data_IF_920502003571
#
_entry.id   IF_920502003571
#
_cell.length_a   1.000
_cell.length_b   1.000
_cell.length_c   1.000
_cell.angle_alpha   90.00
_cell.angle_beta   90.00
_cell.angle_gamma   90.00
#
_symmetry.space_group_name_H-M   'P 1'
#
loop_
_entity.id
_entity.type
_entity.pdbx_description
1 polymer ?
#
# COMPACT_ATOMS: atom_id res chain seq x y z
N UNK A 1 4.61 -26.14 -0.36
CA UNK A 1 5.76 -26.15 -0.58
C UNK A 1 7.08 -27.45 0.54
N UNK A 2 7.19 -26.90 1.63
CA UNK A 2 7.63 -27.44 2.97
C UNK A 2 7.84 -29.22 3.14
N UNK A 3 6.49 -29.63 2.76
CA UNK A 3 5.78 -30.80 2.94
C UNK A 3 6.72 -31.51 1.29
N UNK A 4 6.64 -31.14 0.78
CA UNK A 4 7.13 -31.11 -0.81
C UNK A 4 8.96 -31.96 -0.76
N UNK A 5 9.51 -30.94 0.08
CA UNK A 5 10.74 -31.09 0.45
C UNK A 5 11.14 -32.01 0.95
N UNK A 6 10.44 -32.26 2.04
CA UNK A 6 10.83 -33.32 3.24
C UNK A 6 10.84 -34.49 2.46
N UNK A 7 10.10 -34.92 0.85
CA UNK A 7 10.01 -36.45 0.46
C UNK A 7 11.14 -36.15 -0.49
N UNK A 8 11.88 -35.36 -0.97
CA UNK A 8 13.13 -35.10 -1.78
C UNK A 8 14.24 -35.13 -1.14
N UNK A 9 15.32 -36.04 -1.34
CA UNK A 9 16.75 -36.64 -1.46
C UNK A 9 17.33 -35.11 -0.91
N UNK A 10 18.38 -34.34 0.25
CA UNK A 10 18.60 -32.90 0.24
C UNK A 10 17.35 -32.05 0.67
N UNK A 11 16.36 -32.66 0.63
CA UNK A 11 14.91 -31.79 0.97
C UNK A 11 15.21 -30.46 2.21
N UNK A 12 15.92 -30.88 3.43
CA UNK A 12 16.57 -29.64 4.18
C UNK A 12 17.19 -28.44 3.25
N UNK A 13 18.47 -29.00 2.33
CA UNK A 13 19.29 -28.18 1.52
C UNK A 13 18.33 -27.17 0.78
N UNK A 14 17.59 -27.95 0.31
CA UNK A 14 16.13 -26.93 -1.08
C UNK A 14 15.54 -26.24 -0.10
N UNK A 15 15.17 -26.93 0.93
CA UNK A 15 14.11 -25.73 2.03
C UNK A 15 14.71 -24.21 1.98
N UNK A 16 16.36 -24.49 2.58
CA UNK A 16 16.81 -23.46 3.25
C UNK A 16 17.10 -22.54 2.14
N UNK A 17 17.43 -22.78 0.87
CA UNK A 17 17.64 -21.94 -0.10
C UNK A 17 16.28 -20.93 -0.60
N UNK A 18 14.81 -22.08 -0.51
CA UNK A 18 14.01 -21.32 -1.10
C UNK A 18 13.83 -21.05 -0.03
N UNK A 19 14.03 -20.63 1.59
CA UNK A 19 13.53 -19.63 2.18
C UNK A 19 14.40 -18.39 2.19
N UNK A 20 15.61 -18.58 2.05
CA UNK A 20 16.38 -17.49 2.15
C UNK A 20 16.26 -17.04 0.69
N UNK A 21 15.71 -17.28 -0.43
CA UNK A 21 15.28 -16.71 -1.52
C UNK A 21 14.12 -15.92 -1.06
N UNK A 22 13.23 -16.24 -0.53
CA UNK A 22 11.93 -15.63 0.18
C UNK A 22 12.38 -14.59 0.80
N UNK A 23 13.27 -14.70 1.97
CA UNK A 23 13.85 -13.40 2.59
C UNK A 23 14.44 -12.32 1.65
N UNK A 24 15.38 -12.51 1.05
CA UNK A 24 15.81 -11.50 -0.38
C UNK A 24 14.60 -11.11 -0.67
N UNK A 25 13.68 -11.80 -1.20
CA UNK A 25 12.89 -11.21 -2.39
C UNK A 25 12.03 -10.17 -0.98
N UNK A 26 11.94 -10.56 0.39
CA UNK A 26 10.83 -10.19 1.18
C UNK A 26 11.76 -8.70 1.29
N UNK A 27 13.31 -8.30 1.46
CA UNK A 27 13.86 -7.56 1.79
C UNK A 27 13.57 -6.38 0.90
N UNK A 28 13.80 -7.02 -0.52
CA UNK A 28 13.56 -5.97 -1.64
C UNK A 28 12.11 -5.08 -1.40
N UNK A 29 11.61 -5.78 -1.48
CA UNK A 29 10.02 -5.56 -1.19
C UNK A 29 9.49 -4.24 -0.46
N UNK A 30 9.78 -4.98 0.85
CA UNK A 30 9.88 -4.07 2.16
C UNK A 30 10.64 -2.45 2.05
N UNK A 31 11.66 -2.25 1.53
CA UNK A 31 12.46 -1.28 1.45
C UNK A 31 12.07 -0.49 0.13
N UNK A 32 11.19 -0.74 -0.73
CA UNK A 32 9.98 0.22 -1.79
C UNK A 32 9.15 0.16 -1.31
N UNK A 33 8.65 -0.38 -0.28
CA UNK A 33 7.58 -0.06 0.72
C UNK A 33 7.42 1.09 1.71
N UNK A 34 8.72 1.34 2.10
CA UNK A 34 8.93 2.16 3.05
C UNK A 34 9.48 3.86 2.59
N UNK A 35 10.08 3.83 1.15
CA UNK A 35 10.55 4.77 0.67
C UNK A 35 9.69 5.93 0.35
N UNK A 36 8.40 5.77 0.32
CA UNK A 36 7.37 6.94 0.24
C UNK A 36 7.28 7.94 1.15
N UNK A 37 6.84 6.54 2.25
CA UNK A 37 7.01 7.53 3.88
C UNK A 37 8.31 7.83 3.83
N UNK A 38 9.41 7.67 4.10
CA UNK A 38 10.67 8.29 4.23
C UNK A 38 11.06 9.88 2.80
N UNK A 39 10.57 9.56 1.68
CA UNK A 39 10.41 10.81 1.08
C UNK A 39 9.61 11.72 1.55
N UNK A 40 8.40 11.76 2.03
CA UNK A 40 7.38 12.19 2.67
C UNK A 40 7.91 13.27 3.78
N UNK A 41 8.79 12.62 4.80
CA UNK A 41 9.55 12.92 5.91
C UNK A 41 10.77 14.12 5.39
N UNK A 42 11.19 13.68 4.30
CA UNK A 42 12.39 14.24 3.83
C UNK A 42 11.86 15.55 3.35
N UNK A 43 10.93 15.36 2.51
CA UNK A 43 10.95 16.29 1.64
C UNK A 43 9.58 17.70 2.23
N UNK A 44 8.86 17.44 3.36
CA UNK A 44 8.02 17.97 3.97
C UNK A 44 8.49 18.50 5.29
N UNK A 45 8.92 17.57 5.75
CA UNK A 45 9.62 18.12 7.40
C UNK A 45 10.91 18.35 7.50
N UNK A 46 11.85 17.87 6.29
CA UNK A 46 13.22 18.78 5.79
C UNK A 46 14.30 17.45 6.82
N UNK A 47 13.48 16.19 7.02
CA UNK A 47 14.51 15.19 7.90
C UNK A 47 15.90 14.74 7.22
N UNK A 48 16.70 14.54 7.60
CA UNK A 48 17.41 13.57 6.86
C UNK A 48 17.34 11.97 6.57
N UNK A 49 17.92 11.65 5.73
CA UNK A 49 17.83 10.40 5.29
C UNK A 49 18.17 9.03 6.73
N UNK A 50 18.93 9.34 7.77
CA UNK A 50 19.02 8.64 8.98
C UNK A 50 17.99 8.85 9.82
N UNK A 51 17.95 10.09 9.61
CA UNK A 51 16.62 10.05 10.91
C UNK A 51 15.04 9.85 10.41
N UNK A 52 15.15 9.96 9.43
CA UNK A 52 13.44 9.41 8.50
C UNK A 52 13.52 7.83 8.77
N UNK A 53 14.77 7.37 8.01
CA UNK A 53 14.96 6.20 8.78
C UNK A 53 14.57 5.00 9.94
N UNK A 54 15.10 5.84 10.77
CA UNK A 54 15.30 5.31 12.60
C UNK A 54 13.15 5.61 12.71
N UNK A 55 13.01 6.80 12.66
CA UNK A 55 11.36 7.04 12.86
C UNK A 55 10.39 6.04 12.20
N UNK A 56 10.55 5.79 10.71
CA UNK A 56 9.54 4.84 9.99
C UNK A 56 9.77 3.50 10.73
N UNK A 57 11.13 2.85 10.54
CA UNK A 57 11.81 1.35 11.15
C UNK A 57 10.94 1.51 13.11
N UNK A 58 11.46 2.49 13.64
CA UNK A 58 10.50 2.17 15.33
C UNK A 58 9.02 2.48 15.12
N UNK A 59 8.29 3.16 13.90
CA UNK A 59 6.64 2.91 13.58
C UNK A 59 6.32 1.31 12.68
N UNK A 60 6.63 1.24 12.42
CA UNK A 60 6.99 -0.07 11.59
C UNK A 60 7.08 -1.39 12.58
N UNK A 61 8.06 -1.45 13.40
CA UNK A 61 8.21 -2.33 14.52
C UNK A 61 7.01 -1.81 15.28
N UNK A 62 6.48 -1.16 15.87
CA UNK A 62 5.54 -0.83 16.89
C UNK A 62 3.94 -1.01 16.49
N UNK A 63 3.56 -1.03 15.17
CA UNK A 63 2.52 -1.87 14.80
C UNK A 63 2.52 -2.67 13.89
N UNK A 64 3.93 -3.56 14.25
CA UNK A 64 4.00 -5.20 13.80
C UNK A 64 3.97 -5.78 14.98
N UNK A 65 3.80 -5.58 16.37
CA UNK A 65 3.48 -6.62 17.63
C UNK A 65 2.02 -6.72 17.72
N UNK A 66 0.99 -5.69 16.87
CA UNK A 66 -0.38 -6.85 17.21
C UNK A 66 -0.17 -7.65 16.38
N UNK A 67 -0.18 -7.46 14.93
CA UNK A 67 0.41 -8.40 14.02
C UNK A 67 0.95 -9.54 14.03
N UNK A 68 1.97 -9.90 14.76
CA UNK A 68 2.67 -10.82 15.22
C UNK A 68 1.95 -11.89 16.54
N UNK A 69 1.42 -11.36 17.47
CA UNK A 69 0.66 -11.50 18.40
C UNK A 69 -0.88 -12.22 17.99
N UNK A 70 -1.26 -11.16 16.94
CA UNK A 70 -2.74 -11.49 16.86
C UNK A 70 -3.22 -12.09 15.83
N UNK A 71 -2.09 -13.34 14.84
CA UNK A 71 -2.01 -13.58 13.39
C UNK A 71 -3.03 -14.29 13.73
N UNK A 72 -2.98 -15.89 14.36
CA UNK A 72 -4.10 -16.67 14.88
C UNK A 72 -5.69 -15.85 14.61
N UNK A 73 -5.96 -15.14 15.19
CA UNK A 73 -7.24 -14.00 15.13
C UNK A 73 -7.36 -13.59 13.79
N UNK A 74 -6.96 -13.59 12.68
CA UNK A 74 -7.23 -12.88 11.68
C UNK A 74 -6.93 -11.32 11.82
N UNK A 75 -6.11 -11.05 12.59
CA UNK A 75 -5.52 -9.70 12.57
C UNK A 75 -4.69 -9.28 11.34
N UNK A 76 -3.76 -9.99 10.75
CA UNK A 76 -2.97 -9.82 8.92
C UNK A 76 -4.11 -9.86 7.92
N UNK A 77 -5.16 -10.63 8.25
CA UNK A 77 -5.88 -10.67 7.08
C UNK A 77 -7.02 -9.53 7.22
N UNK A 78 -7.27 -8.81 8.09
CA UNK A 78 -7.88 -7.70 8.38
C UNK A 78 -7.34 -6.57 7.41
N UNK A 79 -5.39 -6.75 7.25
CA UNK A 79 -5.23 -5.43 7.47
C UNK A 79 -4.88 -5.57 5.72
N UNK A 80 -4.69 -6.97 5.50
CA UNK A 80 -3.90 -7.57 4.35
C UNK A 80 -4.78 -7.13 3.43
N UNK A 81 -6.42 -7.61 3.55
CA UNK A 81 -7.55 -7.32 2.44
C UNK A 81 -7.80 -6.07 2.83
N UNK A 82 -7.95 -4.71 3.61
CA UNK A 82 -8.16 -3.27 3.61
C UNK A 82 -7.46 -2.67 2.81
N UNK A 83 -5.78 -2.93 2.62
CA UNK A 83 -4.58 -1.88 2.75
C UNK A 83 -4.40 -2.52 1.05
N UNK A 84 -3.73 -4.09 1.27
CA UNK A 84 -3.33 -4.58 0.02
C UNK A 84 -4.12 -4.98 -1.10
N UNK A 85 -5.53 -5.12 -0.86
CA UNK A 85 -6.38 -5.98 -1.81
C UNK A 85 -7.63 -4.70 -2.10
N UNK A 86 -8.12 -4.32 -1.33
CA UNK A 86 -9.25 -3.43 -1.41
C UNK A 86 -9.07 -2.08 -1.61
N UNK A 87 -8.06 -1.39 -0.72
CA UNK A 87 -7.37 -0.13 -1.03
C UNK A 87 -6.59 -0.13 -2.02
N UNK A 88 -5.85 -1.04 -2.39
CA UNK A 88 -4.75 -1.28 -3.62
C UNK A 88 -5.76 -0.56 -5.04
N UNK A 89 -6.80 -1.36 -5.42
CA UNK A 89 -8.02 -1.26 -6.44
C UNK A 89 -8.79 0.09 -6.44
N UNK A 90 -8.95 0.37 -5.20
CA UNK A 90 -9.62 1.94 -5.25
C UNK A 90 -8.56 3.26 -5.43
N UNK A 91 -7.29 2.80 -4.72
CA UNK A 91 -5.99 3.56 -4.88
C UNK A 91 -5.98 3.97 -6.84
N UNK A 92 -6.00 2.81 -7.33
CA UNK A 92 -5.66 2.54 -8.72
C UNK A 92 -6.95 3.31 -9.41
N UNK A 93 -8.02 2.84 -9.10
CA UNK A 93 -8.98 3.91 -9.56
C UNK A 93 -9.32 5.44 -9.76
N UNK A 94 -8.74 5.38 -8.59
CA UNK A 94 -8.42 7.47 -7.61
C UNK A 94 -7.01 7.76 -8.56
N UNK A 95 -6.10 7.05 -8.59
CA UNK A 95 -5.35 7.03 -9.48
C UNK A 95 -4.96 8.30 -11.12
N UNK A 96 -5.44 6.36 -11.55
CA UNK A 96 -6.29 6.62 -13.13
C UNK A 96 -7.17 7.67 -13.77
N UNK A 97 -8.03 7.90 -12.68
CA UNK A 97 -8.70 9.52 -12.58
C UNK A 97 -8.21 10.51 -12.39
N UNK A 98 -7.25 10.97 -11.90
CA UNK A 98 -6.33 11.72 -11.43
C UNK A 98 -5.76 11.80 -12.77
N UNK A 99 -4.86 11.26 -13.01
CA UNK A 99 -3.95 11.03 -14.45
C UNK A 99 -4.34 11.20 -15.41
N UNK A 100 -5.53 10.61 -15.77
CA UNK A 100 -6.25 10.51 -17.48
C UNK A 100 -7.07 11.96 -17.70
N UNK A 101 -8.35 11.74 -16.51
CA UNK A 101 -9.17 12.40 -16.71
C UNK A 101 -8.63 14.02 -16.39
N UNK A 102 -8.54 14.27 -14.83
CA UNK A 102 -7.56 15.66 -14.24
C UNK A 102 -6.60 16.49 -15.26
N UNK A 103 -5.25 15.43 -15.42
CA UNK A 103 -4.19 15.78 -15.84
C UNK A 103 -4.50 15.71 -17.41
N UNK A 104 -5.04 14.80 -17.74
CA UNK A 104 -5.48 14.82 -19.16
C UNK A 104 -4.90 13.84 -20.34
N UNK A 105 -5.41 12.93 -20.50
CA UNK A 105 -4.93 12.14 -22.01
C UNK A 105 -3.50 13.09 -22.50
N UNK A 106 -3.40 13.40 -23.19
CA UNK A 106 -1.81 14.28 -24.26
C UNK A 106 -1.29 14.63 -23.07
N UNK A 107 -1.58 15.14 -22.22
CA UNK A 107 -0.48 15.46 -20.92
C UNK A 107 0.22 14.49 -20.16
N UNK A 108 -0.17 13.51 -20.10
CA UNK A 108 -0.40 12.24 -19.40
C UNK A 108 0.76 11.28 -20.51
N UNK A 109 -0.08 10.96 -21.75
CA UNK A 109 0.81 10.64 -22.69
C UNK A 109 2.28 11.50 -22.82
N UNK A 110 2.08 12.61 -23.06
CA UNK A 110 3.59 13.40 -23.30
C UNK A 110 4.74 13.18 -22.01
N UNK A 111 3.68 12.87 -21.14
CA UNK A 111 4.91 13.18 -19.95
C UNK A 111 5.33 11.64 -20.06
N UNK A 112 4.63 10.88 -19.99
CA UNK A 112 4.68 9.11 -20.29
C UNK A 112 6.72 8.67 -20.82
N UNK A 113 6.06 9.58 -22.14
CA UNK A 113 7.41 9.47 -23.28
C UNK A 113 8.17 10.44 -23.11
N UNK A 114 8.13 11.25 -21.99
CA UNK A 114 9.36 12.18 -21.70
C UNK A 114 10.85 11.66 -21.55
N UNK A 115 11.96 11.34 -21.96
CA UNK A 115 12.92 11.22 -21.65
C UNK A 115 12.86 9.31 -21.80
N UNK A 116 11.74 8.73 -21.93
CA UNK A 116 11.83 7.70 -22.97
C UNK A 116 12.47 6.65 -24.05
N UNK A 117 13.18 5.89 -23.22
CA UNK A 117 13.66 5.22 -24.71
C UNK A 117 13.02 4.38 -25.31
N UNK A 118 12.17 4.01 -25.02
CA UNK A 118 10.81 3.16 -25.69
C UNK A 118 9.74 4.45 -25.49
N UNK A 119 9.01 4.45 -26.64
CA UNK A 119 8.13 5.19 -26.69
C UNK A 119 6.28 4.36 -27.04
N UNK A 120 5.67 4.81 -26.11
CA UNK A 120 4.27 4.14 -25.72
C UNK A 120 3.34 4.67 -27.16
N UNK A 121 2.53 3.51 -27.38
CA UNK A 121 1.44 3.68 -28.25
C UNK A 121 0.63 4.33 -27.57
N UNK A 122 0.27 5.78 -28.40
CA UNK A 122 -1.00 6.21 -27.66
C UNK A 122 -2.28 5.65 -27.30
N UNK A 123 -2.58 4.61 -28.18
CA UNK A 123 -3.72 3.38 -27.78
C UNK A 123 -3.66 2.94 -26.21
N UNK A 124 -2.46 2.72 -25.73
CA UNK A 124 -2.31 2.00 -24.26
C UNK A 124 -2.38 2.83 -23.71
N UNK A 125 -2.56 4.34 -23.94
CA UNK A 125 -3.20 5.11 -22.44
C UNK A 125 -4.58 5.37 -22.73
N UNK A 126 -5.50 4.70 -23.81
CA UNK A 126 -6.76 4.81 -24.13
C UNK A 126 -6.94 3.58 -23.59
N UNK A 127 -6.52 2.51 -23.19
CA UNK A 127 -6.46 1.36 -22.98
C UNK A 127 -6.60 0.92 -21.30
N UNK A 128 -5.85 1.78 -20.73
CA UNK A 128 -5.47 2.54 -19.24
C UNK A 128 -6.74 3.15 -19.11
N UNK A 129 -7.00 4.24 -19.71
CA UNK A 129 -8.18 4.74 -19.73
C UNK A 129 -9.83 4.68 -19.36
N UNK A 130 -9.66 3.20 -20.06
CA UNK A 130 -11.24 2.91 -20.57
C UNK A 130 -11.19 1.08 -20.18
N UNK A 131 -10.38 0.90 -20.39
CA UNK A 131 -10.31 -0.28 -20.19
C UNK A 131 -9.80 -1.32 -19.39
N UNK A 132 -8.55 -0.74 -18.67
CA UNK A 132 -8.17 -0.70 -17.08
C UNK A 132 -9.31 -0.06 -15.90
N UNK A 133 -9.68 1.05 -16.38
CA UNK A 133 -10.30 1.54 -15.55
C UNK A 133 -12.53 0.77 -15.50
N UNK A 134 -12.65 0.65 -16.59
CA UNK A 134 -13.68 -0.62 -16.71
C UNK A 134 -13.49 -1.70 -15.50
N UNK A 135 -12.21 -2.27 -15.94
CA UNK A 135 -12.07 -3.55 -15.52
C UNK A 135 -12.06 -3.22 -14.01
N UNK A 136 -11.27 -2.12 -13.69
CA UNK A 136 -11.22 -2.56 -11.90
C UNK A 136 -12.44 -2.05 -11.22
N UNK A 137 -13.35 -1.27 -12.07
CA UNK A 137 -14.81 -0.65 -11.55
C UNK A 137 -15.32 -2.18 -11.39
N UNK A 138 -15.99 -2.66 -12.33
CA UNK A 138 -16.34 -3.84 -13.19
C UNK A 138 -16.16 -5.10 -11.46
N UNK A 139 -14.88 -5.19 -11.41
CA UNK A 139 -14.17 -5.96 -10.41
C UNK A 139 -14.82 -5.75 -8.92
N UNK A 140 -14.75 -4.49 -8.63
CA UNK A 140 -15.39 -3.94 -7.33
C UNK A 140 -16.21 -3.79 -7.06
N UNK A 141 -17.41 -3.53 -7.85
CA UNK A 141 -18.55 -4.18 -8.30
C UNK A 141 -19.16 -5.25 -7.83
N UNK A 142 -18.68 -6.20 -8.56
CA UNK A 142 -18.77 -7.48 -8.83
C UNK A 142 -18.82 -8.41 -7.24
N UNK A 143 -17.36 -7.83 -6.74
CA UNK A 143 -16.76 -8.03 -5.39
C UNK A 143 -17.91 -7.24 -4.32
N UNK A 144 -18.13 -6.03 -4.01
CA UNK A 144 -18.85 -6.05 -3.49
C UNK A 144 -20.47 -6.45 -3.46
N UNK A 145 -21.06 -6.82 -4.75
CA UNK A 145 -22.66 -7.48 -4.75
C UNK A 145 -22.15 -9.25 -3.85
N UNK A 146 -20.72 -9.50 -4.30
CA UNK A 146 -21.15 -11.24 -3.88
C UNK A 146 -20.20 -11.45 -2.06
N UNK A 147 -19.41 -10.41 -2.18
CA UNK A 147 -18.83 -10.57 -0.85
C UNK A 147 -18.68 -9.01 -0.11
N UNK A 148 -18.78 -8.17 -0.56
CA UNK A 148 -18.97 -6.71 0.83
C UNK A 148 -19.64 -6.29 1.85
N UNK A 149 -20.91 -7.17 1.58
CA UNK A 149 -21.81 -7.05 2.31
C UNK A 149 -21.46 -7.80 3.63
N UNK A 150 -21.10 -9.12 3.09
CA UNK A 150 -20.77 -10.31 4.18
C UNK A 150 -19.21 -9.80 4.82
N UNK A 151 -18.61 -9.58 4.54
CA UNK A 151 -17.77 -9.06 4.78
C UNK A 151 -17.71 -8.05 5.94
N UNK A 152 -18.63 -7.05 5.61
CA UNK A 152 -18.39 -5.75 6.02
C UNK A 152 -18.89 -6.03 7.86
N UNK A 153 -20.29 -6.72 7.26
CA UNK A 153 -20.79 -7.32 8.34
C UNK A 153 -20.37 -8.46 9.72
N UNK A 154 -18.56 -8.76 8.88
CA UNK A 154 -18.01 -9.98 9.90
C UNK A 154 -18.84 -11.02 10.09
N UNK A 155 -19.76 -11.47 8.91
CA UNK A 155 -20.49 -13.24 9.09
C UNK A 155 -19.73 -14.18 8.98
N UNK A 156 -18.56 -13.88 8.32
CA UNK A 156 -17.38 -15.29 8.65
C UNK A 156 -16.90 -15.26 9.49
N UNK A 157 -16.46 -14.37 10.93
CA UNK A 157 -15.36 -14.76 11.90
C UNK A 157 -16.30 -15.32 13.16
N UNK A 158 -15.46 -15.95 13.36
CA UNK A 158 -16.15 -16.36 15.07
C UNK A 158 -16.11 -15.33 16.00
N UNK A 159 -17.15 -15.20 16.80
CA UNK A 159 -17.53 -14.22 17.37
C UNK A 159 -16.40 -14.15 18.77
N UNK A 160 -15.71 -14.84 18.98
CA UNK A 160 -14.40 -14.61 19.80
C UNK A 160 -13.56 -14.00 19.37
N UNK A 161 -13.24 -13.52 18.11
CA UNK A 161 -12.38 -12.96 17.33
C UNK A 161 -12.51 -11.51 16.70
N UNK A 162 -14.00 -11.19 17.29
CA UNK A 162 -14.59 -9.73 16.73
C UNK A 162 -13.55 -8.60 17.46
N UNK A 163 -13.35 -8.76 19.19
CA UNK A 163 -12.23 -7.74 19.30
C UNK A 163 -11.19 -7.22 18.65
N UNK A 164 -10.31 -8.55 17.93
CA UNK A 164 -8.82 -8.33 17.20
C UNK A 164 -9.64 -7.66 16.04
N UNK A 165 -10.92 -8.10 15.54
CA UNK A 165 -10.67 -7.61 14.13
C UNK A 165 -11.41 -6.01 14.26
N UNK A 166 -11.70 -6.04 15.43
CA UNK A 166 -11.90 -4.34 15.25
C UNK A 166 -10.83 -3.35 15.56
N UNK A 167 -10.18 -4.02 16.71
CA UNK A 167 -8.99 -3.40 17.22
C UNK A 167 -8.30 -3.47 15.85
N UNK A 168 -7.90 -4.27 14.69
CA UNK A 168 -7.37 -4.11 13.36
C UNK A 168 -7.99 -2.58 12.53
N UNK A 169 -9.16 -2.74 12.84
CA UNK A 169 -10.04 -1.65 11.92
C UNK A 169 -9.71 -0.11 12.54
N UNK A 170 -9.67 0.12 14.12
CA UNK A 170 -9.45 0.93 14.70
C UNK A 170 -7.69 1.33 14.50
N UNK A 171 -6.79 0.32 14.41
CA UNK A 171 -5.47 0.97 14.18
C UNK A 171 -5.24 1.22 13.07
N UNK A 172 -5.76 0.96 11.86
CA UNK A 172 -5.84 1.34 10.62
C UNK A 172 -6.57 2.72 10.27
N UNK A 173 -7.77 3.03 11.05
CA UNK A 173 -8.18 4.40 11.29
C UNK A 173 -6.79 4.73 11.43
N UNK A 174 -6.54 4.66 12.72
CA UNK A 174 -5.35 5.53 14.02
C UNK A 174 -4.13 5.56 13.12
N UNK A 175 -3.66 4.85 11.71
CA UNK A 175 -2.64 5.05 11.23
C UNK A 175 -3.07 6.39 9.93
N UNK A 176 -3.97 6.19 9.34
CA UNK A 176 -4.95 6.87 8.36
C UNK A 176 -4.99 8.35 8.89
N UNK A 177 -5.47 8.44 10.13
CA UNK A 177 -5.79 9.97 10.60
C UNK A 177 -4.30 10.64 10.89
N UNK A 178 -3.45 9.37 11.47
CA UNK A 178 -2.00 10.20 12.11
C UNK A 178 -1.29 10.46 10.68
N UNK A 179 -1.35 10.21 9.87
CA UNK A 179 -0.99 10.19 8.07
C UNK A 179 -1.80 11.63 7.82
N UNK A 180 -2.91 11.64 7.79
CA UNK A 180 -3.72 13.08 7.73
C UNK A 180 -3.69 14.49 8.35
N UNK A 181 -3.36 13.49 9.36
CA UNK A 181 -2.46 15.14 11.13
C UNK A 181 -0.85 15.53 10.45
N UNK A 182 -0.25 14.59 9.68
CA UNK A 182 0.95 15.04 9.33
C UNK A 182 1.02 15.61 8.25
N UNK A 183 0.33 15.01 6.99
CA UNK A 183 -0.06 16.36 5.61
C UNK A 183 -0.96 17.89 5.96
N UNK A 184 -1.72 17.33 7.01
CA UNK A 184 -1.87 18.98 7.18
C UNK A 184 -0.95 19.82 8.33
N UNK A 185 -0.32 19.41 9.15
CA UNK A 185 1.08 19.95 9.72
C UNK A 185 1.83 20.45 8.94
N UNK A 186 2.42 19.86 7.42
CA UNK A 186 3.37 19.53 6.42
C UNK A 186 3.02 21.09 6.21
N UNK A 187 1.95 20.85 5.33
CA UNK A 187 0.74 21.96 5.03
C UNK A 187 1.32 23.18 5.61
N UNK A 188 0.28 23.17 6.96
CA UNK A 188 0.30 24.58 8.19
C UNK A 188 1.65 24.98 8.03
N UNK A 189 3.21 24.16 8.04
CA UNK A 189 3.79 24.99 7.85
C UNK A 189 4.78 25.32 6.74
N UNK A 190 4.52 24.81 6.18
CA UNK A 190 4.54 25.34 4.23
C UNK A 190 3.53 26.89 3.73
N UNK A 191 3.10 27.13 4.32
CA UNK A 191 2.24 28.14 5.10
C UNK A 191 3.03 29.56 5.48
N UNK A 192 3.21 29.07 6.30
CA UNK A 192 3.30 29.98 7.58
C UNK A 192 4.89 30.93 7.02
N UNK A 193 6.14 29.51 6.10
CA UNK A 193 7.55 29.93 5.28
C UNK A 193 7.14 31.21 4.35
N UNK A 194 5.88 30.56 4.04
CA UNK A 194 5.55 31.36 2.52
C UNK A 194 5.27 32.91 3.09
N UNK A 195 4.55 33.15 4.56
CA UNK A 195 3.92 34.43 4.74
C UNK A 195 4.99 35.43 5.07
N UNK A 196 6.16 34.91 5.61
CA UNK A 196 7.35 35.29 6.05
C UNK A 196 8.06 35.76 5.43
N UNK A 197 8.23 35.66 4.46
CA UNK A 197 8.63 35.96 2.96
C UNK A 197 7.94 36.41 1.78
N UNK A 198 7.24 37.98 2.23
CA UNK A 198 6.37 38.33 0.73
C UNK A 198 7.88 38.63 -0.08
N UNK A 199 7.49 38.00 -1.24
CA UNK A 199 8.34 38.54 -2.46
C UNK A 199 9.04 40.20 -2.83
#
# INVERSE_FOLDING_TARGET
>A
MPIIFQQMFLGQFFGAIWFFLLFLAGISSTVAMVQPVMAFLQEEFRMTRKSASWVVSVMVLFFSFPVIFFLKHGFLNELDFWVGTFGLVVFAIIEVLIFLWVFGERRAWKEINSGSEIHIPRVVIRIVKYVTLAYLVVLLVFWFAQDGISFLLMKNVPREDFPYVWFARFMMLAVSALMIFLVHLAWQRKRRIRQRMPD
#
